data_IF_572094099813
#
_entry.id   IF_572094099813
#
_cell.length_a   1.000
_cell.length_b   1.000
_cell.length_c   1.000
_cell.angle_alpha   90.00
_cell.angle_beta   90.00
_cell.angle_gamma   90.00
#
_symmetry.space_group_name_H-M   'P 1'
#
loop_
_entity.id
_entity.type
_entity.pdbx_description
1 polymer ?
#
# COMPACT_ATOMS: atom_id res chain seq x y z
N UNK A 1 -65.80 -10.13 -49.46
CA UNK A 1 -65.15 -10.48 -48.55
C UNK A 1 -64.10 -10.87 -48.40
N UNK A 2 -62.78 -10.29 -48.48
CA UNK A 2 -61.40 -10.42 -48.88
C UNK A 2 -61.05 -11.35 -47.79
N UNK A 3 -60.40 -12.97 -48.29
CA UNK A 3 -59.58 -13.24 -47.45
C UNK A 3 -58.44 -12.82 -47.49
N UNK A 4 -57.77 -12.22 -46.11
CA UNK A 4 -56.22 -12.23 -45.72
C UNK A 4 -55.86 -13.41 -45.85
N UNK A 5 -54.81 -14.00 -46.13
CA UNK A 5 -53.94 -15.44 -46.10
C UNK A 5 -52.79 -14.70 -44.99
N UNK A 6 -52.58 -15.13 -43.86
CA UNK A 6 -51.76 -14.65 -42.83
C UNK A 6 -50.22 -15.97 -43.51
N UNK A 7 -48.97 -15.14 -43.34
CA UNK A 7 -47.78 -15.69 -43.72
C UNK A 7 -47.84 -16.69 -42.82
N UNK A 8 -47.18 -18.09 -43.24
CA UNK A 8 -46.09 -19.00 -42.63
C UNK A 8 -45.32 -18.54 -42.24
N UNK A 9 -44.79 -18.14 -40.82
CA UNK A 9 -43.17 -18.21 -40.68
C UNK A 9 -42.50 -19.44 -40.44
N UNK A 10 -41.74 -19.96 -41.50
CA UNK A 10 -40.41 -20.90 -41.18
C UNK A 10 -39.48 -20.94 -40.08
N UNK A 11 -39.40 -21.77 -39.59
CA UNK A 11 -38.88 -22.36 -38.26
C UNK A 11 -37.41 -22.11 -38.38
N UNK A 12 -36.54 -20.97 -37.72
CA UNK A 12 -35.34 -20.58 -37.65
C UNK A 12 -34.20 -21.63 -37.64
N UNK A 13 -32.96 -21.86 -37.83
CA UNK A 13 -31.87 -22.67 -36.90
C UNK A 13 -31.42 -22.35 -35.69
N UNK A 14 -31.89 -23.25 -34.66
CA UNK A 14 -31.16 -23.27 -33.53
C UNK A 14 -30.10 -22.50 -33.24
N UNK A 15 -28.70 -22.04 -32.61
CA UNK A 15 -27.79 -21.58 -32.57
C UNK A 15 -26.83 -23.00 -32.29
N UNK A 16 -25.79 -23.20 -32.85
CA UNK A 16 -24.98 -24.47 -32.20
C UNK A 16 -23.94 -24.25 -31.15
N UNK A 17 -24.13 -24.82 -29.83
CA UNK A 17 -22.72 -24.42 -28.69
C UNK A 17 -21.96 -25.00 -29.01
N UNK A 18 -20.66 -23.98 -28.40
CA UNK A 18 -19.30 -24.58 -28.68
C UNK A 18 -19.02 -26.03 -28.14
N UNK A 19 -18.19 -26.69 -29.15
CA UNK A 19 -17.36 -27.82 -28.78
C UNK A 19 -16.01 -27.59 -27.32
N UNK A 20 -16.43 -28.08 -26.60
CA UNK A 20 -15.05 -27.99 -25.45
C UNK A 20 -13.85 -28.35 -26.01
N UNK A 21 -12.80 -28.56 -26.33
CA UNK A 21 -11.67 -28.92 -26.72
C UNK A 21 -10.72 -29.40 -25.29
N UNK A 22 -10.74 -30.48 -24.71
CA UNK A 22 -9.70 -31.21 -23.85
C UNK A 22 -8.32 -31.17 -24.36
N UNK A 23 -7.77 -30.24 -23.55
CA UNK A 23 -6.11 -29.75 -23.82
C UNK A 23 -5.52 -31.12 -23.08
N UNK A 24 -4.75 -32.32 -23.66
CA UNK A 24 -3.78 -32.87 -23.03
C UNK A 24 -2.69 -32.18 -23.18
N UNK A 25 -1.82 -31.36 -22.09
CA UNK A 25 -0.33 -31.19 -22.03
C UNK A 25 0.27 -32.07 -20.99
N UNK A 26 0.70 -33.00 -21.94
CA UNK A 26 2.11 -33.62 -21.60
C UNK A 26 3.32 -32.99 -20.50
N UNK A 27 3.81 -33.26 -19.37
CA UNK A 27 4.92 -32.62 -18.59
C UNK A 27 5.74 -33.31 -19.02
N UNK A 28 7.21 -32.79 -19.74
CA UNK A 28 8.47 -32.73 -19.90
C UNK A 28 9.49 -32.09 -18.86
N UNK A 29 10.16 -32.66 -17.70
CA UNK A 29 11.02 -32.26 -17.16
C UNK A 29 12.05 -32.04 -17.89
N UNK A 30 13.15 -30.88 -17.80
CA UNK A 30 14.28 -30.88 -18.70
C UNK A 30 15.20 -30.50 -17.13
N UNK A 31 15.89 -31.15 -16.62
CA UNK A 31 16.94 -31.00 -15.54
C UNK A 31 17.90 -29.95 -16.45
N UNK A 32 18.81 -29.31 -16.03
CA UNK A 32 19.87 -28.23 -16.91
C UNK A 32 21.25 -28.63 -15.94
N UNK A 33 21.89 -29.21 -16.10
CA UNK A 33 23.26 -29.75 -15.66
C UNK A 33 24.27 -28.75 -16.10
N UNK A 34 24.68 -27.85 -15.12
CA UNK A 34 26.33 -26.70 -15.16
C UNK A 34 27.05 -27.18 -14.94
N UNK A 35 27.87 -27.70 -16.01
CA UNK A 35 29.55 -27.98 -15.38
C UNK A 35 30.61 -26.95 -15.24
N UNK A 36 30.99 -26.89 -14.18
CA UNK A 36 32.08 -25.66 -13.98
C UNK A 36 33.55 -26.06 -14.24
N UNK A 37 34.18 -25.83 -15.42
CA UNK A 37 35.23 -25.96 -15.48
C UNK A 37 36.68 -24.80 -14.96
N UNK A 38 37.01 -25.06 -13.63
CA UNK A 38 38.29 -24.62 -13.51
C UNK A 38 39.28 -24.95 -14.55
N UNK A 39 40.37 -24.15 -14.71
CA UNK A 39 41.71 -24.28 -15.61
C UNK A 39 42.38 -22.94 -14.90
N UNK A 40 43.39 -23.17 -13.84
CA UNK A 40 44.45 -22.54 -13.16
C UNK A 40 45.37 -22.33 -14.08
N UNK A 41 46.24 -21.13 -14.13
CA UNK A 41 47.61 -20.68 -14.19
C UNK A 41 48.53 -21.39 -15.37
N UNK A 42 49.29 -20.07 -15.89
CA UNK A 42 50.94 -20.33 -15.98
C UNK A 42 50.92 -18.43 -15.99
N UNK A 43 52.12 -18.25 -15.35
CA UNK A 43 53.01 -17.30 -15.01
C UNK A 43 53.74 -16.89 -16.06
N UNK A 44 54.06 -15.80 -16.13
CA UNK A 44 55.87 -15.24 -16.90
C UNK A 44 56.15 -13.72 -16.03
N UNK A 45 57.05 -13.99 -15.03
CA UNK A 45 57.61 -13.21 -13.95
C UNK A 45 58.87 -12.01 -14.80
N UNK A 46 58.74 -11.11 -14.68
CA UNK A 46 59.60 -10.45 -14.15
C UNK A 46 60.40 -8.93 -14.24
N UNK A 47 60.23 -8.03 -12.95
CA UNK A 47 61.25 -7.13 -13.13
C UNK A 47 60.44 -5.68 -13.09
N UNK A 48 59.91 -4.59 -12.61
CA UNK A 48 60.50 -4.02 -11.18
C UNK A 48 59.78 -3.13 -10.75
N UNK A 49 60.65 -2.46 -9.54
CA UNK A 49 60.01 -2.02 -8.06
C UNK A 49 58.74 -1.38 -8.33
N UNK A 50 58.22 -0.94 -7.33
CA UNK A 50 57.03 -0.24 -6.67
C UNK A 50 56.36 -0.78 -5.75
N UNK A 51 55.76 0.04 -4.32
CA UNK A 51 54.88 -0.75 -3.80
C UNK A 51 54.86 0.18 -2.62
N UNK A 52 53.62 0.21 -1.69
CA UNK A 52 51.96 0.30 -2.36
C UNK A 52 51.31 1.10 -1.41
N UNK A 53 50.17 1.68 -1.91
CA UNK A 53 48.82 2.16 -1.30
C UNK A 53 48.03 2.47 -1.85
N UNK A 54 46.51 1.79 -1.26
CA UNK A 54 45.26 1.20 -1.80
C UNK A 54 44.24 2.53 -2.13
N UNK A 55 43.74 2.05 -3.58
CA UNK A 55 42.83 3.44 -3.68
C UNK A 55 41.39 2.60 -3.63
N UNK A 56 40.60 2.35 -2.61
CA UNK A 56 39.23 2.50 -2.52
C UNK A 56 38.45 3.46 -2.25
N UNK A 57 37.91 3.82 -2.44
CA UNK A 57 36.67 4.93 -2.72
C UNK A 57 35.95 4.70 -1.46
N UNK A 58 35.82 5.38 -0.39
CA UNK A 58 34.89 4.93 0.49
C UNK A 58 33.42 6.19 0.27
N UNK A 59 32.68 5.43 0.76
CA UNK A 59 30.97 5.94 0.82
C UNK A 59 30.72 7.40 1.98
N UNK A 60 30.20 8.72 1.34
CA UNK A 60 30.07 9.62 2.10
C UNK A 60 29.66 9.53 3.26
N UNK A 61 30.00 9.81 4.49
CA UNK A 61 29.85 10.10 6.13
C UNK A 61 28.85 11.52 5.81
N UNK A 62 27.65 11.02 7.12
CA UNK A 62 26.46 12.32 6.83
C UNK A 62 27.08 12.65 8.20
N UNK A 63 27.25 14.60 8.64
CA UNK A 63 27.59 15.16 9.52
C UNK A 63 26.15 15.27 10.51
N UNK A 64 27.14 15.12 11.85
CA UNK A 64 26.20 14.65 13.02
C UNK A 64 26.50 16.20 13.76
N UNK A 65 24.76 16.90 13.63
CA UNK A 65 24.49 17.88 14.98
C UNK A 65 24.32 17.91 16.20
N UNK A 66 25.20 18.28 17.05
CA UNK A 66 25.35 18.72 18.19
C UNK A 66 24.34 19.28 19.12
N UNK A 67 23.66 18.95 19.61
CA UNK A 67 22.52 19.27 20.50
C UNK A 67 23.70 19.44 21.97
N UNK A 68 23.53 21.54 22.42
CA UNK A 68 23.79 21.19 23.74
C UNK A 68 22.53 21.18 24.42
N UNK A 69 22.77 20.57 25.61
CA UNK A 69 21.87 20.71 27.02
C UNK A 69 22.45 22.02 28.04
N UNK A 70 21.69 22.39 28.74
CA UNK A 70 22.35 23.42 29.67
C UNK A 70 20.87 23.53 30.52
N UNK A 71 21.10 23.37 31.69
CA UNK A 71 19.79 23.47 32.94
C UNK A 71 19.60 24.91 33.17
N UNK A 72 18.42 24.99 33.47
CA UNK A 72 18.41 25.79 34.83
C UNK A 72 17.02 25.65 34.87
N UNK A 73 16.41 25.88 36.40
CA UNK A 73 14.90 25.36 37.10
C UNK A 73 15.14 26.63 37.72
N UNK A 74 13.56 27.11 38.44
CA UNK A 74 13.49 27.04 39.62
C UNK A 74 12.09 26.59 39.86
N UNK A 75 11.98 26.29 40.91
CA UNK A 75 10.49 25.72 41.55
C UNK A 75 9.71 26.40 41.85
N UNK A 76 8.08 26.40 41.98
CA UNK A 76 7.93 27.05 42.89
C UNK A 76 6.13 26.53 43.23
N UNK A 77 5.55 26.10 44.35
CA UNK A 77 4.24 25.80 44.97
C UNK A 77 3.18 25.21 44.41
N UNK A 78 2.18 24.85 45.22
CA UNK A 78 1.11 23.65 45.05
C UNK A 78 -0.07 24.34 44.98
N UNK A 79 -1.09 23.77 44.21
CA UNK A 79 -2.69 24.04 45.59
C UNK A 79 -3.31 22.78 44.47
N UNK A 80 -4.20 22.08 45.73
CA UNK A 80 -5.04 21.44 45.16
C UNK A 80 -6.55 21.20 44.48
N UNK A 81 -7.55 20.42 44.51
CA UNK A 81 -8.76 19.99 44.40
C UNK A 81 -9.40 20.34 43.17
N UNK A 82 -10.15 18.90 42.89
CA UNK A 82 -11.34 18.24 42.97
C UNK A 82 -11.82 18.04 40.99
N UNK A 83 -12.24 16.73 41.31
CA UNK A 83 -13.38 15.67 40.14
C UNK A 83 -14.34 16.96 40.88
N UNK A 84 -15.50 16.42 39.04
CA UNK A 84 -16.81 16.26 39.72
C UNK A 84 -17.12 14.98 38.50
N UNK A 85 -17.64 13.35 39.11
CA UNK A 85 -18.46 13.03 38.09
C UNK A 85 -19.35 13.34 37.69
N UNK A 86 -20.48 13.55 36.44
CA UNK A 86 -22.12 13.03 36.59
C UNK A 86 -21.97 12.56 35.01
N UNK A 87 -23.30 11.59 34.96
CA UNK A 87 -23.48 9.72 34.60
C UNK A 87 -24.93 10.45 33.13
N UNK A 88 -24.23 9.93 32.26
CA UNK A 88 -25.29 9.11 31.13
C UNK A 88 -26.35 9.84 30.65
N UNK A 89 -27.44 8.74 29.91
CA UNK A 89 -26.93 7.59 28.60
C UNK A 89 -27.74 8.18 27.12
N UNK A 90 -27.23 7.68 26.44
CA UNK A 90 -27.86 6.98 24.84
C UNK A 90 -26.85 6.88 23.93
N UNK A 91 -26.64 5.02 23.70
CA UNK A 91 -27.54 4.12 22.96
C UNK A 91 -27.85 4.41 21.70
N UNK A 92 -27.15 3.65 20.56
CA UNK A 92 -26.97 3.28 19.36
C UNK A 92 -25.65 2.97 19.31
N UNK A 93 -25.41 1.45 19.47
CA UNK A 93 -24.16 1.21 18.98
C UNK A 93 -24.58 0.15 17.99
N UNK A 94 -24.03 0.04 17.09
CA UNK A 94 -24.28 -0.72 16.00
C UNK A 94 -23.33 -1.83 16.04
N UNK A 95 -23.35 -2.71 16.41
CA UNK A 95 -22.27 -3.77 16.54
C UNK A 95 -21.81 -4.18 15.20
N UNK A 96 -20.14 -3.62 14.90
CA UNK A 96 -19.48 -4.25 13.94
C UNK A 96 -18.69 -5.23 14.43
N UNK A 97 -18.72 -6.61 13.68
CA UNK A 97 -18.17 -7.45 14.09
C UNK A 97 -16.45 -7.54 13.91
N UNK A 98 -16.27 -7.23 15.19
CA UNK A 98 -14.17 -6.94 15.07
C UNK A 98 -14.30 -8.38 15.42
N UNK A 99 -13.84 -9.18 14.86
CA UNK A 99 -12.66 -10.41 15.10
C UNK A 99 -10.92 -10.31 14.35
N UNK A 100 -11.08 -9.15 15.26
CA UNK A 100 -8.89 -9.74 14.89
C UNK A 100 -8.29 -8.54 16.24
N UNK A 101 -7.28 -9.56 16.94
CA UNK A 101 -6.56 -9.56 17.61
C UNK A 101 -6.35 -7.99 18.76
N UNK A 102 -6.09 -7.78 19.69
CA UNK A 102 -6.02 -6.38 20.14
C UNK A 102 -4.36 -6.50 19.71
N UNK A 103 -3.85 -5.04 18.96
CA UNK A 103 -2.29 -4.86 18.79
C UNK A 103 -1.91 -4.87 20.52
N UNK A 104 -0.81 -5.91 20.09
CA UNK A 104 0.29 -5.75 21.70
C UNK A 104 1.00 -4.69 21.45
N UNK A 105 1.08 -4.37 22.20
CA UNK A 105 2.21 -2.56 22.74
C UNK A 105 3.38 -2.95 23.45
N UNK A 106 4.28 -2.80 23.11
CA UNK A 106 5.89 -3.17 23.68
C UNK A 106 5.69 -1.97 25.07
N UNK A 107 5.59 -2.13 26.38
CA UNK A 107 5.81 -1.20 27.69
C UNK A 107 6.86 -0.09 27.29
N UNK A 108 7.99 -0.37 26.58
CA UNK A 108 9.27 -0.16 26.82
C UNK A 108 9.43 0.82 25.79
N UNK A 109 8.33 1.01 24.42
CA UNK A 109 8.67 2.10 23.36
C UNK A 109 7.92 1.94 23.19
N UNK A 110 6.09 1.59 23.59
CA UNK A 110 4.95 2.30 23.36
C UNK A 110 4.20 1.92 21.87
N UNK A 111 4.84 1.30 21.13
CA UNK A 111 4.85 0.67 19.84
C UNK A 111 4.28 -0.71 19.58
N UNK A 112 3.61 -1.39 18.84
CA UNK A 112 4.37 -2.69 18.44
C UNK A 112 5.30 -3.10 18.04
N UNK A 113 5.18 -4.45 17.69
CA UNK A 113 6.37 -5.30 17.21
C UNK A 113 6.69 -4.68 15.61
N UNK A 114 5.82 -3.81 15.16
CA UNK A 114 6.29 -3.50 13.50
C UNK A 114 6.22 -1.86 13.68
N UNK A 115 6.80 -1.36 15.04
CA UNK A 115 6.60 0.18 15.33
C UNK A 115 5.77 1.08 15.04
N UNK A 116 4.61 0.33 15.00
CA UNK A 116 3.09 1.01 14.75
C UNK A 116 2.81 1.70 15.98
N UNK A 117 2.69 2.80 16.16
CA UNK A 117 1.47 3.18 17.25
C UNK A 117 0.61 2.55 17.96
N UNK A 118 -0.07 3.04 18.98
CA UNK A 118 -1.14 2.31 19.33
C UNK A 118 -2.56 3.11 18.63
N UNK A 119 -3.60 2.47 17.90
CA UNK A 119 -4.58 2.78 16.82
C UNK A 119 -5.43 3.00 17.80
N UNK A 120 -6.19 4.35 17.30
CA UNK A 120 -6.87 5.00 18.29
C UNK A 120 -8.18 4.35 18.34
N UNK A 121 -9.09 4.74 19.31
CA UNK A 121 -9.93 3.55 19.63
C UNK A 121 -11.30 3.64 18.85
N UNK A 122 -11.74 2.70 18.53
CA UNK A 122 -12.96 2.63 17.55
C UNK A 122 -12.36 2.32 15.86
N UNK A 123 -11.12 2.38 15.98
CA UNK A 123 -10.53 1.93 14.75
C UNK A 123 -10.50 0.82 14.28
N UNK A 124 -10.02 0.18 13.10
CA UNK A 124 -10.25 -1.29 12.93
C UNK A 124 -8.12 -1.48 13.52
N UNK A 125 -8.15 -2.64 14.49
CA UNK A 125 -7.06 -3.04 14.58
C UNK A 125 -6.01 -3.88 13.20
N UNK A 126 -4.54 -3.53 13.56
CA UNK A 126 -3.62 -4.18 12.10
C UNK A 126 -3.97 -5.71 12.34
N UNK A 127 -4.27 -6.39 11.53
CA UNK A 127 -4.11 -8.01 11.11
C UNK A 127 -2.91 -8.06 10.86
N UNK A 128 -2.53 -9.63 10.82
CA UNK A 128 -1.13 -9.89 10.05
C UNK A 128 -1.77 -10.89 9.24
N UNK A 129 -0.69 -10.34 8.06
CA UNK A 129 -1.19 -11.23 6.87
C UNK A 129 -1.00 -12.36 6.48
N UNK A 130 -0.39 -13.14 7.18
CA UNK A 130 0.15 -14.90 7.56
C UNK A 130 -1.03 -15.44 7.45
N UNK A 131 -1.86 -14.80 8.42
CA UNK A 131 -2.91 -15.07 9.20
C UNK A 131 -4.48 -15.64 8.63
N UNK A 132 -4.38 -14.10 7.97
CA UNK A 132 -5.74 -14.26 6.87
C UNK A 132 -6.01 -15.10 6.23
N UNK A 133 -7.14 -15.51 6.74
CA UNK A 133 -8.14 -16.88 6.01
C UNK A 133 -8.66 -16.14 4.86
N UNK A 134 -8.43 -16.38 4.16
CA UNK A 134 -8.92 -15.71 2.88
C UNK A 134 -10.93 -16.58 2.08
N UNK A 135 -11.85 -16.17 2.85
CA UNK A 135 -13.07 -17.08 2.42
C UNK A 135 -13.81 -16.22 1.14
N UNK A 136 -13.31 -17.56 -0.26
CA UNK A 136 -13.38 -16.84 -1.52
C UNK A 136 -15.06 -16.58 -1.85
N UNK A 137 -15.81 -17.76 -0.94
CA UNK A 137 -17.17 -17.72 -0.93
C UNK A 137 -18.05 -16.52 -0.47
N UNK A 138 -17.58 -15.85 0.22
CA UNK A 138 -18.18 -14.72 1.41
C UNK A 138 -18.22 -13.61 0.69
N UNK A 139 -18.80 -12.73 0.10
CA UNK A 139 -18.49 -11.62 -1.23
C UNK A 139 -19.20 -10.47 -0.20
N UNK A 140 -18.33 -9.10 -0.53
CA UNK A 140 -18.70 -7.76 0.18
C UNK A 140 -17.94 -6.69 -1.02
N UNK A 141 -18.46 -5.59 -0.86
CA UNK A 141 -18.11 -4.50 -1.87
C UNK A 141 -17.59 -3.41 -1.02
N UNK A 142 -16.20 -2.31 -1.67
CA UNK A 142 -15.61 -1.56 -0.93
C UNK A 142 -15.82 -0.63 -2.32
N UNK A 143 -15.75 0.76 -1.76
CA UNK A 143 -15.21 1.63 -3.12
C UNK A 143 -13.81 1.90 -3.12
N UNK A 144 -13.03 2.11 -4.30
CA UNK A 144 -11.53 2.65 -4.27
C UNK A 144 -11.48 3.73 -5.05
N UNK A 145 -10.43 4.80 -5.09
CA UNK A 145 -10.26 5.90 -5.51
C UNK A 145 -8.98 6.17 -5.89
N UNK A 146 -8.34 6.16 -6.83
CA UNK A 146 -6.54 6.80 -6.82
C UNK A 146 -6.93 8.09 -7.24
N UNK A 147 -5.80 9.20 -6.97
CA UNK A 147 -6.15 10.34 -7.23
C UNK A 147 -4.57 11.43 -6.90
N UNK A 148 -3.78 11.67 -7.73
CA UNK A 148 -2.57 12.93 -7.36
C UNK A 148 -3.14 13.88 -7.57
N UNK A 149 -4.11 14.69 -7.27
CA UNK A 149 -4.41 16.21 -7.19
C UNK A 149 -3.68 16.67 -6.60
N UNK A 150 -3.00 16.58 -5.41
CA UNK A 150 -2.06 17.33 -4.98
C UNK A 150 -0.61 17.55 -6.09
N UNK A 151 -0.50 17.30 -6.63
CA UNK A 151 0.24 17.52 -8.20
C UNK A 151 0.17 18.79 -9.12
N UNK A 152 -1.24 18.96 -9.20
CA UNK A 152 -1.44 20.07 -9.97
C UNK A 152 -1.11 21.24 -9.27
N UNK A 153 -1.02 21.58 -8.18
CA UNK A 153 -0.72 22.52 -6.92
C UNK A 153 0.36 22.94 -6.97
N UNK A 154 1.48 21.34 -7.51
CA UNK A 154 2.83 21.44 -7.40
C UNK A 154 3.84 21.05 -9.12
N UNK A 155 2.99 21.41 -9.69
CA UNK A 155 3.63 20.91 -11.17
C UNK A 155 5.13 21.68 -11.65
N UNK A 156 5.20 22.57 -11.00
CA UNK A 156 7.10 23.33 -11.15
C UNK A 156 7.41 22.36 -11.02
N UNK A 157 7.51 21.20 -9.76
CA UNK A 157 8.43 20.70 -9.01
C UNK A 157 8.14 19.09 -9.75
N UNK A 158 7.81 18.68 -10.59
CA UNK A 158 7.49 17.60 -11.51
C UNK A 158 8.52 17.54 -12.59
N UNK A 159 9.03 16.16 -12.66
CA UNK A 159 10.44 16.54 -13.84
C UNK A 159 9.16 16.52 -14.67
N UNK A 160 10.34 16.77 -16.38
CA UNK A 160 9.72 16.66 -17.32
C UNK A 160 8.89 15.44 -18.19
N UNK A 161 9.60 14.67 -17.87
CA UNK A 161 9.42 13.33 -18.40
C UNK A 161 7.86 12.73 -17.68
N UNK A 162 7.54 13.04 -16.46
CA UNK A 162 6.56 12.66 -16.10
C UNK A 162 5.28 13.52 -15.87
N UNK A 163 5.46 15.11 -16.71
CA UNK A 163 4.36 16.00 -16.96
C UNK A 163 3.13 15.05 -17.56
N UNK A 164 3.85 14.31 -18.93
CA UNK A 164 2.80 13.78 -19.55
C UNK A 164 1.94 12.88 -19.14
N UNK A 165 2.08 11.96 -17.87
CA UNK A 165 1.37 11.38 -17.24
C UNK A 165 0.60 11.49 -16.31
N UNK A 166 0.44 12.99 -15.78
CA UNK A 166 -0.43 13.45 -14.66
C UNK A 166 -1.66 14.13 -15.50
N UNK A 167 -2.69 13.51 -15.00
CA UNK A 167 -4.44 13.65 -15.34
C UNK A 167 -4.60 15.27 -14.96
N UNK A 168 -5.06 15.78 -16.18
CA UNK A 168 -5.40 17.42 -15.99
C UNK A 168 -6.41 17.50 -14.82
N UNK A 169 -7.09 16.79 -14.30
CA UNK A 169 -8.00 16.42 -13.21
C UNK A 169 -7.69 16.10 -11.87
N UNK A 170 -6.02 15.35 -12.24
CA UNK A 170 -5.50 14.52 -10.80
C UNK A 170 -6.55 13.41 -10.61
N UNK A 171 -7.16 12.32 -11.59
CA UNK A 171 -7.79 11.47 -11.21
C UNK A 171 -7.41 10.08 -11.56
N UNK A 172 -6.94 9.34 -11.35
CA UNK A 172 -6.20 8.50 -12.27
C UNK A 172 -7.12 7.19 -12.10
N UNK A 173 -8.06 6.91 -11.25
CA UNK A 173 -9.07 5.87 -11.08
C UNK A 173 -10.46 6.82 -10.47
N UNK A 174 -11.37 7.32 -11.07
CA UNK A 174 -12.44 7.68 -10.49
C UNK A 174 -13.20 6.57 -9.36
N UNK A 175 -14.31 7.38 -8.45
CA UNK A 175 -14.19 5.74 -7.02
C UNK A 175 -15.23 5.26 -7.63
N UNK A 176 -14.73 4.22 -7.70
CA UNK A 176 -15.31 2.87 -8.33
C UNK A 176 -15.52 1.49 -7.03
N UNK A 177 -17.09 1.22 -7.10
CA UNK A 177 -17.55 -0.15 -6.37
C UNK A 177 -16.51 -1.64 -6.83
N UNK A 178 -15.74 -2.28 -6.12
CA UNK A 178 -15.82 -3.26 -6.17
C UNK A 178 -15.89 -4.51 -5.56
N UNK A 179 -15.94 -5.63 -5.97
CA UNK A 179 -15.87 -6.67 -4.90
C UNK A 179 -14.64 -7.29 -3.97
N UNK A 180 -14.60 -7.52 -2.85
CA UNK A 180 -13.55 -8.24 -2.38
C UNK A 180 -14.09 -9.68 -1.74
N UNK A 181 -13.56 -10.57 -1.19
CA UNK A 181 -14.27 -11.87 -0.64
C UNK A 181 -13.43 -11.69 0.73
N UNK A 182 -13.84 -12.09 2.05
CA UNK A 182 -13.62 -11.95 3.69
C UNK A 182 -12.26 -12.10 3.68
N UNK A 183 -11.59 -11.40 4.88
CA UNK A 183 -10.62 -11.43 4.63
C UNK A 183 -9.24 -10.90 3.59
N UNK A 184 -9.99 -10.60 2.45
CA UNK A 184 -8.57 -9.58 2.06
C UNK A 184 -8.22 -8.31 2.46
N UNK A 185 -7.40 -7.72 1.83
CA UNK A 185 -6.69 -6.23 2.89
C UNK A 185 -6.56 -5.42 1.40
N UNK A 186 -6.56 -4.24 1.86
CA UNK A 186 -6.59 -3.09 0.78
C UNK A 186 -5.55 -3.26 -0.26
N UNK A 187 -4.01 -3.98 0.39
CA UNK A 187 -3.38 -3.78 -0.69
C UNK A 187 -4.02 -4.90 -1.87
N UNK A 188 -4.70 -6.01 -1.47
CA UNK A 188 -5.16 -7.24 -2.12
C UNK A 188 -6.17 -6.31 -3.27
N UNK A 189 -6.62 -5.29 -2.94
CA UNK A 189 -8.00 -5.13 -3.41
C UNK A 189 -7.12 -3.75 -4.67
N UNK A 190 -6.27 -2.94 -3.77
CA UNK A 190 -5.27 -2.12 -4.39
C UNK A 190 -4.74 -3.26 -5.88
N UNK A 191 -3.93 -4.05 -5.50
CA UNK A 191 -3.22 -4.67 -6.60
C UNK A 191 -3.95 -5.24 -7.77
N UNK A 192 -5.58 -5.83 -7.37
CA UNK A 192 -6.40 -6.56 -8.31
C UNK A 192 -6.23 -5.26 -9.07
N UNK A 193 -7.25 -4.35 -8.55
CA UNK A 193 -7.89 -2.84 -9.11
C UNK A 193 -6.73 -2.59 -10.42
N UNK A 194 -5.56 -1.99 -10.03
CA UNK A 194 -4.65 -1.27 -11.03
C UNK A 194 -4.68 -2.20 -12.10
N UNK A 195 -4.19 -3.89 -11.69
CA UNK A 195 -3.99 -4.73 -12.63
C UNK A 195 -5.42 -5.28 -13.74
N UNK A 196 -6.54 -5.30 -13.09
CA UNK A 196 -7.69 -5.10 -14.04
C UNK A 196 -7.80 -4.03 -14.82
N UNK A 197 -7.14 -2.68 -14.47
CA UNK A 197 -7.88 -1.66 -15.27
C UNK A 197 -6.15 -1.25 -15.98
N UNK A 198 -5.23 -2.00 -16.06
CA UNK A 198 -4.08 -1.72 -16.67
C UNK A 198 -3.58 -0.65 -16.05
N UNK A 199 -3.91 -0.34 -15.16
CA UNK A 199 -2.70 0.78 -14.23
C UNK A 199 -1.53 0.35 -13.87
N UNK A 200 -0.49 0.96 -14.07
CA UNK A 200 0.96 0.44 -13.43
C UNK A 200 1.22 0.59 -11.84
N UNK A 201 1.32 -0.60 -11.13
CA UNK A 201 1.67 -0.54 -9.65
C UNK A 201 2.56 -1.36 -9.46
N UNK A 202 3.48 -0.61 -8.16
CA UNK A 202 4.72 -1.10 -7.78
C UNK A 202 4.44 -0.89 -6.40
N UNK A 203 5.34 -1.92 -5.68
CA UNK A 203 5.21 -2.72 -4.19
C UNK A 203 6.22 -3.30 -3.78
N UNK A 204 7.30 -2.83 -3.08
CA UNK A 204 7.82 -4.02 -2.53
C UNK A 204 7.58 -4.18 -1.15
N UNK A 205 7.76 -5.65 -0.12
CA UNK A 205 7.67 -6.15 0.93
C UNK A 205 8.48 -5.31 1.63
N UNK A 206 7.89 -5.22 2.73
CA UNK A 206 8.33 -3.89 4.20
C UNK A 206 9.01 -4.91 5.67
N UNK A 207 9.71 -5.74 6.11
CA UNK A 207 9.30 -6.95 6.98
C UNK A 207 8.67 -6.08 8.46
N UNK A 208 10.16 -5.28 8.24
CA UNK A 208 10.17 -4.42 9.88
C UNK A 208 8.20 -4.02 9.78
N UNK A 209 7.60 -3.57 9.03
CA UNK A 209 6.12 -3.00 8.94
C UNK A 209 4.94 -4.09 8.38
N UNK A 210 5.62 -5.08 8.91
CA UNK A 210 4.48 -6.29 8.10
C UNK A 210 3.73 -6.19 6.72
N UNK A 211 3.71 -5.36 5.97
CA UNK A 211 3.28 -5.10 4.87
C UNK A 211 4.18 -4.95 3.83
N UNK A 212 3.07 -4.45 2.43
CA UNK A 212 3.91 -3.96 1.03
C UNK A 212 3.66 -2.31 1.61
N UNK A 213 4.86 -1.91 0.93
CA UNK A 213 5.34 -0.31 0.88
C UNK A 213 5.00 -0.34 -0.69
N UNK A 214 4.12 0.78 -0.94
CA UNK A 214 3.69 1.29 -1.96
C UNK A 214 3.88 2.19 -2.95
N UNK A 215 5.15 1.82 -3.65
CA UNK A 215 6.52 2.84 -4.11
C UNK A 215 5.62 3.35 -5.45
N UNK A 216 5.12 2.95 -6.17
CA UNK A 216 4.31 3.93 -7.13
C UNK A 216 3.18 3.43 -7.95
N UNK A 217 2.48 4.34 -8.39
CA UNK A 217 0.91 3.81 -8.64
C UNK A 217 0.95 5.17 -10.28
N UNK A 218 0.55 4.51 -11.28
CA UNK A 218 0.26 5.25 -12.69
C UNK A 218 1.88 6.10 -13.26
N UNK A 219 2.81 5.04 -12.89
CA UNK A 219 4.34 5.43 -12.85
C UNK A 219 4.57 6.42 -12.25
N UNK A 220 3.36 7.05 -11.34
CA UNK A 220 4.32 8.12 -10.53
C UNK A 220 4.54 7.60 -9.31
N UNK A 221 5.67 7.71 -8.77
CA UNK A 221 6.78 7.17 -7.66
C UNK A 221 7.15 8.00 -6.57
N UNK A 222 6.86 7.60 -5.10
CA UNK A 222 7.70 8.08 -4.15
C UNK A 222 8.58 9.09 -5.07
N UNK A 223 8.63 10.51 -4.14
CA UNK A 223 9.99 11.48 -4.69
C UNK A 223 9.53 11.80 -5.82
N UNK A 224 8.95 11.54 -6.81
CA UNK A 224 9.05 12.10 -8.12
C UNK A 224 8.48 13.65 -7.91
N UNK A 225 7.94 14.14 -6.61
CA UNK A 225 7.20 15.42 -7.08
C UNK A 225 7.97 16.14 -5.45
N UNK A 226 9.25 15.65 -5.25
CA UNK A 226 9.72 16.16 -4.26
C UNK A 226 10.45 15.35 -3.21
N UNK A 227 11.64 15.35 -1.99
CA UNK A 227 11.63 14.42 -1.21
C UNK A 227 10.49 13.53 -0.06
N UNK A 228 9.66 14.77 0.09
CA UNK A 228 8.25 14.54 1.10
C UNK A 228 7.38 13.68 0.40
N UNK A 229 7.43 12.76 -1.22
CA UNK A 229 6.38 13.32 -1.93
C UNK A 229 5.84 11.34 -1.95
N UNK A 230 4.91 11.51 -1.80
CA UNK A 230 4.91 9.39 -1.95
C UNK A 230 3.13 9.27 -2.06
N UNK A 231 2.77 8.09 -2.16
CA UNK A 231 1.71 7.59 -1.52
C UNK A 231 1.04 7.10 -0.47
N UNK A 232 0.19 7.57 0.09
CA UNK A 232 -0.64 7.12 1.49
C UNK A 232 -2.37 6.88 0.99
N UNK A 233 -2.52 6.10 2.06
CA UNK A 233 -3.90 5.41 1.84
C UNK A 233 -4.64 5.75 3.06
N UNK A 234 -6.07 6.15 2.82
CA UNK A 234 -7.25 6.47 3.49
C UNK A 234 -8.38 5.27 3.44
N UNK A 235 -8.61 5.14 4.83
CA UNK A 235 -9.91 3.94 4.63
C UNK A 235 -11.19 5.01 5.36
N UNK A 236 -12.11 4.99 5.04
CA UNK A 236 -13.25 5.70 5.41
C UNK A 236 -12.94 7.20 6.43
N UNK A 237 -12.27 7.94 5.58
CA UNK A 237 -11.00 9.40 6.13
C UNK A 237 -10.77 9.27 7.07
N UNK A 238 -10.31 8.19 7.03
CA UNK A 238 -8.68 7.85 8.58
C UNK A 238 -7.50 7.51 7.72
N UNK A 239 -6.61 7.94 7.82
CA UNK A 239 -5.39 7.54 7.53
C UNK A 239 -5.07 6.32 8.48
N UNK A 240 -4.80 5.26 8.48
CA UNK A 240 -4.53 4.38 9.22
C UNK A 240 -2.68 4.44 9.67
N UNK A 241 -2.19 4.17 10.68
CA UNK A 241 -0.90 4.63 11.04
C UNK A 241 -0.21 2.94 10.30
N UNK A 242 -0.70 2.04 10.21
CA UNK A 242 0.09 0.55 9.78
C UNK A 242 -0.26 0.79 8.31
N UNK A 243 0.70 -0.28 7.77
CA UNK A 243 0.62 -0.92 6.29
C UNK A 243 -0.63 -1.42 5.29
N UNK A 244 -0.73 -1.34 4.72
CA UNK A 244 -2.25 -1.36 3.66
C UNK A 244 -2.49 -2.80 3.75
N UNK A 245 -1.54 -3.64 3.96
CA UNK A 245 -1.47 -5.26 4.03
C UNK A 245 -2.08 -5.67 4.83
N UNK A 246 -2.29 -4.94 6.10
CA UNK A 246 -2.61 -4.97 7.38
C UNK A 246 -3.86 -4.94 8.28
N UNK A 247 -4.29 -3.81 6.83
CA UNK A 247 -5.53 -3.44 6.89
C UNK A 247 -6.86 -4.68 6.57
N UNK A 248 -7.83 -5.05 7.33
CA UNK A 248 -8.67 -6.25 6.88
C UNK A 248 -9.30 -5.60 6.78
N UNK A 249 -10.07 -6.09 5.24
CA UNK A 249 -11.78 -4.95 4.81
C UNK A 249 -12.25 -5.14 5.55
N UNK A 250 -13.39 -4.32 5.29
CA UNK A 250 -14.90 -4.89 5.89
C UNK A 250 -15.58 -4.01 4.73
N UNK A 251 -17.78 -4.48 4.64
CA UNK A 251 -17.94 -4.44 3.79
C UNK A 251 -18.92 -3.09 4.08
N UNK A 252 -18.67 -2.06 2.99
CA UNK A 252 -18.66 -1.00 2.56
C UNK A 252 -17.38 -0.11 2.90
N UNK A 253 -16.34 0.07 3.03
CA UNK A 253 -15.05 0.61 3.22
C UNK A 253 -14.82 1.55 1.94
N UNK A 254 -14.55 2.60 2.52
CA UNK A 254 -14.13 3.68 0.90
C UNK A 254 -12.74 3.72 1.38
N UNK A 255 -12.17 3.39 0.13
CA UNK A 255 -10.45 3.16 0.20
C UNK A 255 -10.25 4.28 -0.82
N UNK A 256 -9.63 5.45 -0.42
CA UNK A 256 -8.74 6.36 -1.29
C UNK A 256 -7.18 6.52 -1.10
N UNK A 257 -6.81 6.14 -2.76
CA UNK A 257 -5.30 6.33 -2.34
C UNK A 257 -4.44 7.92 -3.05
N UNK A 258 -3.90 8.17 -2.30
CA UNK A 258 -3.05 9.92 -2.56
C UNK A 258 -2.19 10.11 -2.46
N UNK A 259 -1.65 10.97 -4.15
CA UNK A 259 -0.64 10.99 -3.71
C UNK A 259 -0.42 12.54 -2.82
N UNK A 260 0.63 12.53 -2.13
CA UNK A 260 1.04 14.16 -1.23
C UNK A 260 2.55 14.10 -1.86
N UNK A 261 2.92 15.71 -1.99
CA UNK A 261 3.90 16.55 -2.14
C UNK A 261 4.33 17.11 -1.45
N UNK A 262 3.97 17.17 0.28
CA UNK A 262 4.00 18.42 1.04
C UNK A 262 3.93 17.41 2.15
N UNK A 263 5.03 17.88 3.42
CA UNK A 263 4.62 17.51 5.08
C UNK A 263 4.42 15.65 4.94
N UNK A 264 5.12 15.03 3.91
CA UNK A 264 4.71 13.47 4.10
C UNK A 264 2.90 13.46 4.48
N UNK A 265 2.26 13.87 3.90
CA UNK A 265 0.95 13.98 3.90
C UNK A 265 -0.20 14.92 4.46
N UNK A 266 0.57 16.18 5.19
CA UNK A 266 0.52 17.21 5.57
C UNK A 266 -0.98 18.05 4.32
N UNK A 267 -0.37 18.18 3.14
CA UNK A 267 -1.21 18.77 2.10
C UNK A 267 -2.73 17.72 1.91
N UNK A 268 -2.57 16.40 2.04
CA UNK A 268 -3.95 15.85 2.18
C UNK A 268 -4.27 15.47 3.54
N UNK A 269 -3.97 16.45 4.57
CA UNK A 269 -4.55 16.21 6.15
C UNK A 269 -4.02 14.92 6.90
N UNK A 270 -3.19 14.32 6.12
CA UNK A 270 -2.29 12.69 6.81
C UNK A 270 -1.07 13.18 7.72
N UNK A 271 -0.68 14.41 7.41
CA UNK A 271 0.66 14.45 8.40
C UNK A 271 1.24 13.58 10.28
N UNK A 272 -0.24 13.30 10.86
CA UNK A 272 0.40 12.68 12.18
C UNK A 272 0.26 11.50 11.73
N UNK A 273 -0.12 11.31 10.55
CA UNK A 273 -0.23 9.54 10.01
C UNK A 273 1.49 9.33 9.67
N UNK A 274 2.37 10.29 8.88
CA UNK A 274 3.49 9.80 8.47
C UNK A 274 4.51 9.91 9.76
N UNK A 275 4.53 10.46 10.81
CA UNK A 275 5.41 10.80 11.82
C UNK A 275 5.48 9.73 13.26
N UNK A 276 5.71 8.59 12.68
CA UNK A 276 5.32 6.84 13.79
C UNK A 276 6.98 6.90 13.89
#
# INVERSE_FOLDING_TARGET
>A
MSLFEEPHLEPQPEPEKPKKKKLLSVGIGAALIVAVLVTSVVAFSFGQSGKPADNVPDPPQREEVQTPSDTDTPSDESTDTEKPEDTTPSDSAQETPSTSGKQEIDPSTGKDKYQTDPVPDGKPAPAEPEDAEVDTSTKYTCTISITCKTILDNMDKVKESKKGIVPSDGIILDTTTVTFSEGESVFDVLQRTCRERGIHMESSWTPIYNSAYVEGIANLYEFDVGSQSGWMYKVNGWFPNYGCSRYALQQGDEICWMYTCVGLGEDIGGGYAAGG
#
